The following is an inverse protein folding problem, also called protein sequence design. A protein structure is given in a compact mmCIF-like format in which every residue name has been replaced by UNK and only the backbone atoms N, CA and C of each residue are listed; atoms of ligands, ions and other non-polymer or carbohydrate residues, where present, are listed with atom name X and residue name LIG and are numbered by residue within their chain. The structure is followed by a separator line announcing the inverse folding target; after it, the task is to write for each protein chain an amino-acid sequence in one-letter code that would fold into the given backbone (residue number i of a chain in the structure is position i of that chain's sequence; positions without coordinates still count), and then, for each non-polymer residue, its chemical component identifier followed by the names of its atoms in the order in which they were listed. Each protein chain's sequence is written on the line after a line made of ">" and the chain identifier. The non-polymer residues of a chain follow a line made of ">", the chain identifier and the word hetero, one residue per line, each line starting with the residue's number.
data_IF_910625882022
#
_entry.id   IF_910625882022
#
_cell.length_a   1.000
_cell.length_b   1.000
_cell.length_c   1.000
_cell.angle_alpha   90.00
_cell.angle_beta   90.00
_cell.angle_gamma   90.00
#
_symmetry.space_group_name_H-M   'P 1'
#
loop_
_entity.id
_entity.type
_entity.pdbx_description
1 polymer ?
#
# COMPACT_ATOMS: atom_id res chain seq x y z
N UNK A 1 9.14 -19.83 -8.02
CA UNK A 1 9.52 -18.28 -8.53
C UNK A 1 8.12 -17.91 -9.49
N UNK A 2 7.71 -17.11 -9.40
CA UNK A 2 6.61 -16.09 -10.69
C UNK A 2 7.33 -16.02 -11.51
N UNK A 3 6.62 -16.62 -12.92
CA UNK A 3 6.99 -16.49 -14.40
C UNK A 3 6.94 -14.63 -14.89
N UNK A 4 6.23 -14.07 -13.94
CA UNK A 4 5.65 -12.92 -14.47
C UNK A 4 5.41 -11.92 -13.33
N UNK A 5 6.20 -11.43 -13.34
CA UNK A 5 5.68 -9.97 -11.76
C UNK A 5 5.49 -8.59 -12.32
N UNK A 6 4.70 -7.72 -11.82
CA UNK A 6 4.40 -6.38 -11.89
C UNK A 6 5.07 -6.08 -10.55
N UNK A 7 6.17 -4.56 -10.57
CA UNK A 7 6.31 -4.13 -9.15
C UNK A 7 6.07 -2.77 -9.81
N UNK A 8 5.63 -1.96 -8.68
CA UNK A 8 5.44 -0.40 -9.22
C UNK A 8 5.79 -0.05 -7.64
N UNK A 9 7.00 0.87 -7.65
CA UNK A 9 7.49 1.66 -6.75
C UNK A 9 7.42 2.72 -6.72
N UNK A 10 6.16 3.42 -6.34
CA UNK A 10 6.24 4.84 -6.52
C UNK A 10 6.78 5.81 -5.07
N UNK A 11 7.71 6.25 -5.44
CA UNK A 11 8.63 6.78 -4.61
C UNK A 11 7.84 8.77 -4.73
N UNK A 12 7.10 8.76 -5.37
CA UNK A 12 6.53 9.79 -5.08
C UNK A 12 5.00 9.34 -5.39
N UNK A 13 4.16 10.41 -5.20
CA UNK A 13 2.31 10.07 -5.18
C UNK A 13 2.31 9.87 -6.49
N UNK A 14 1.73 8.93 -7.15
CA UNK A 14 1.86 8.92 -8.88
C UNK A 14 -0.09 8.58 -8.49
N UNK A 15 -0.70 9.38 -8.26
CA UNK A 15 -2.50 9.59 -8.99
C UNK A 15 -2.53 8.61 -10.56
N UNK A 16 -2.03 7.44 -10.57
CA UNK A 16 -2.11 6.41 -11.83
C UNK A 16 -3.42 6.54 -12.25
N UNK A 17 -4.19 6.89 -13.14
CA UNK A 17 -6.01 6.49 -13.51
C UNK A 17 -5.83 5.44 -13.49
N UNK A 18 -7.47 4.84 -13.64
CA UNK A 18 -7.81 3.43 -13.49
C UNK A 18 -7.52 3.10 -14.89
N UNK A 19 -7.59 3.81 -16.02
CA UNK A 19 -7.23 3.66 -17.31
C UNK A 19 -5.85 3.07 -17.68
N UNK A 20 -4.87 3.61 -16.92
CA UNK A 20 -3.57 2.88 -17.18
C UNK A 20 -3.61 1.62 -16.69
N UNK A 21 -4.13 1.51 -15.42
CA UNK A 21 -4.08 0.15 -14.83
C UNK A 21 -4.69 -0.84 -15.89
N UNK A 22 -5.64 -0.06 -16.01
CA UNK A 22 -6.90 -1.62 -16.99
C UNK A 22 -5.73 -1.82 -18.25
N UNK A 23 -5.41 -0.86 -19.13
CA UNK A 23 -4.11 -1.19 -19.94
C UNK A 23 -3.02 -1.87 -19.98
N UNK A 24 -2.67 -1.69 -19.05
CA UNK A 24 -1.50 -2.32 -18.10
C UNK A 24 -1.90 -4.26 -17.48
N UNK A 25 -2.95 -4.28 -17.25
CA UNK A 25 -3.69 -5.60 -16.88
C UNK A 25 -4.11 -6.20 -18.32
N UNK A 26 -4.43 -5.61 -19.44
CA UNK A 26 -5.10 -6.00 -20.30
C UNK A 26 -3.64 -6.28 -20.98
N UNK A 27 -2.59 -5.95 -20.83
CA UNK A 27 -1.24 -5.98 -21.61
C UNK A 27 -0.25 -7.17 -21.22
N UNK A 28 -0.56 -7.75 -19.83
CA UNK A 28 -0.46 -8.57 -18.64
C UNK A 28 -0.94 -9.87 -18.69
N UNK A 29 -1.39 -10.54 -19.09
CA UNK A 29 -2.05 -11.43 -19.65
C UNK A 29 -1.72 -12.83 -17.93
N UNK A 30 -0.33 -13.31 -18.42
CA UNK A 30 0.23 -13.88 -17.76
C UNK A 30 0.97 -13.52 -16.38
N UNK A 31 0.00 -12.20 -15.94
CA UNK A 31 0.75 -11.63 -14.42
C UNK A 31 0.52 -12.82 -13.44
N UNK A 32 1.86 -13.13 -12.32
CA UNK A 32 1.42 -14.15 -11.49
C UNK A 32 1.50 -12.89 -9.95
N UNK A 33 2.24 -12.34 -10.01
CA UNK A 33 2.47 -11.18 -8.75
C UNK A 33 2.42 -9.66 -8.81
N UNK A 34 1.21 -8.97 -8.25
CA UNK A 34 1.43 -7.74 -8.40
C UNK A 34 1.79 -6.98 -7.29
N UNK A 35 3.13 -6.30 -7.28
CA UNK A 35 3.70 -5.34 -6.14
C UNK A 35 3.42 -3.99 -6.29
N UNK A 36 2.91 -3.57 -5.05
CA UNK A 36 2.91 -2.18 -5.12
C UNK A 36 3.07 -1.49 -4.16
N UNK A 37 4.06 -0.25 -4.22
CA UNK A 37 4.56 0.54 -3.12
C UNK A 37 4.13 1.87 -3.04
N UNK A 38 3.64 2.39 -2.22
CA UNK A 38 2.89 4.15 -2.24
C UNK A 38 1.76 4.34 -1.65
N UNK A 39 1.39 5.38 -1.42
CA UNK A 39 0.29 6.01 -0.43
C UNK A 39 -1.18 5.65 -1.45
N UNK A 40 -1.05 5.60 -2.62
CA UNK A 40 -2.02 6.02 -3.38
C UNK A 40 -2.32 5.33 -4.86
N UNK A 41 -3.37 4.62 -4.93
CA UNK A 41 -3.67 3.63 -6.15
C UNK A 41 -4.25 2.77 -5.96
N UNK A 42 -4.69 1.94 -4.93
CA UNK A 42 -5.44 1.21 -4.63
C UNK A 42 -6.55 0.49 -4.82
N UNK A 43 -7.23 1.83 -5.30
CA UNK A 43 -8.82 1.96 -5.74
C UNK A 43 -8.97 1.67 -7.32
N UNK A 44 -7.70 2.68 -7.42
CA UNK A 44 -7.39 2.99 -9.14
C UNK A 44 -6.99 1.94 -9.44
N UNK A 45 -5.80 0.81 -8.84
CA UNK A 45 -5.73 -0.30 -9.77
C UNK A 45 -6.96 -1.57 -9.52
N UNK A 46 -7.52 -1.85 -8.64
CA UNK A 46 -8.54 -2.58 -8.70
C UNK A 46 -9.54 -2.14 -9.33
N UNK A 47 -9.99 -1.36 -10.02
CA UNK A 47 -10.82 -0.70 -10.86
C UNK A 47 -10.66 -1.51 -12.39
N UNK A 48 -8.99 -0.69 -12.30
CA UNK A 48 -8.30 -1.35 -13.76
C UNK A 48 -8.26 -2.80 -14.08
N UNK A 49 -8.36 -3.76 -12.98
CA UNK A 49 -8.54 -4.77 -12.85
C UNK A 49 -9.59 -5.41 -13.23
N UNK A 50 -10.94 -4.73 -13.03
CA UNK A 50 -12.20 -4.88 -13.09
C UNK A 50 -12.45 -4.54 -15.14
N UNK A 51 -12.31 -3.36 -15.02
CA UNK A 51 -12.27 -3.23 -16.40
C UNK A 51 -11.91 -3.89 -17.58
N UNK A 52 -10.47 -4.01 -17.29
CA UNK A 52 -9.49 -5.37 -17.71
C UNK A 52 -10.40 -6.72 -17.61
N UNK A 53 -11.30 -6.91 -16.90
CA UNK A 53 -11.81 -8.17 -16.84
C UNK A 53 -13.14 -8.30 -17.28
N UNK A 54 -13.50 -6.57 -18.18
CA UNK A 54 -14.79 -6.87 -18.60
C UNK A 54 -14.55 -7.36 -19.81
N UNK A 55 -15.95 -8.68 -19.89
CA UNK A 55 -16.31 -9.69 -21.04
C UNK A 55 -15.13 -10.61 -20.95
N UNK A 56 -13.94 -10.63 -20.46
CA UNK A 56 -13.09 -11.83 -20.58
C UNK A 56 -12.17 -11.18 -19.09
N UNK A 57 -11.99 -12.46 -18.20
CA UNK A 57 -10.90 -12.77 -17.00
C UNK A 57 -9.87 -11.97 -17.19
N UNK A 58 -9.12 -11.01 -17.13
CA UNK A 58 -7.56 -10.53 -16.98
C UNK A 58 -7.33 -11.23 -16.08
N UNK A 59 -5.61 -11.26 -16.38
CA UNK A 59 -4.40 -12.08 -15.55
C UNK A 59 -4.88 -13.32 -14.47
N UNK A 60 -5.49 -13.91 -15.82
CA UNK A 60 -5.98 -15.57 -14.77
C UNK A 60 -4.96 -16.31 -14.04
N UNK A 61 -3.25 -16.16 -13.92
CA UNK A 61 -2.44 -16.32 -13.59
C UNK A 61 -2.25 -15.68 -11.97
N UNK A 62 -2.52 -14.73 -11.89
CA UNK A 62 -2.30 -13.76 -10.76
C UNK A 62 -2.76 -14.45 -9.51
N UNK A 63 -1.57 -14.89 -8.70
CA UNK A 63 -1.96 -15.26 -7.57
C UNK A 63 -1.44 -14.63 -6.18
N UNK A 64 -0.34 -13.91 -6.69
CA UNK A 64 0.06 -12.29 -5.44
C UNK A 64 -0.31 -11.30 -5.27
N UNK A 65 -0.69 -10.86 -4.73
CA UNK A 65 -0.69 -9.23 -4.74
C UNK A 65 -0.42 -8.95 -3.20
N UNK A 66 0.91 -7.79 -3.03
CA UNK A 66 1.53 -7.19 -2.62
C UNK A 66 1.22 -5.75 -2.38
N UNK A 67 0.73 -5.41 -0.95
CA UNK A 67 0.61 -4.22 -0.91
C UNK A 67 1.59 -2.95 -0.12
N UNK A 68 2.11 -2.09 -0.18
CA UNK A 68 2.89 -1.81 0.95
C UNK A 68 2.62 -0.12 1.23
N UNK A 69 1.97 0.30 1.92
CA UNK A 69 1.31 1.96 1.98
C UNK A 69 2.80 2.22 1.77
N UNK A 70 3.03 3.77 1.19
CA UNK A 70 4.18 5.00 1.44
C UNK A 70 5.21 4.69 3.11
N UNK A 71 5.83 4.67 3.44
CA UNK A 71 6.12 5.40 4.52
C UNK A 71 6.35 6.75 4.75
N UNK A 72 5.48 7.62 5.49
CA UNK A 72 5.69 9.02 5.66
C UNK A 72 6.83 9.94 5.55
N UNK A 73 7.50 9.32 5.24
CA UNK A 73 8.97 9.94 5.64
C UNK A 73 9.21 10.54 4.03
N UNK A 74 8.83 9.60 2.97
CA UNK A 74 9.23 10.24 1.66
C UNK A 74 8.09 11.75 1.29
N UNK A 75 6.96 11.96 2.20
CA UNK A 75 6.54 12.65 2.38
C UNK A 75 7.26 14.24 2.71
N UNK A 76 8.04 13.74 2.98
CA UNK A 76 8.71 15.03 4.00
C UNK A 76 10.12 15.62 3.35
N UNK A 77 10.68 15.24 2.46
CA UNK A 77 11.69 15.80 1.48
C UNK A 77 11.54 16.58 0.53
N UNK A 78 9.66 16.41 0.18
CA UNK A 78 8.93 17.75 -0.98
C UNK A 78 8.38 18.89 -0.25
N UNK A 79 9.21 19.43 0.68
CA UNK A 79 9.64 21.17 0.46
C UNK A 79 8.56 21.72 1.12
N UNK A 80 6.90 21.07 1.76
CA UNK A 80 5.55 21.74 1.80
C UNK A 80 5.56 21.91 3.47
N UNK A 81 6.25 22.63 3.84
CA UNK A 81 5.75 22.89 5.57
C UNK A 81 4.29 23.40 5.89
N UNK A 82 3.33 23.22 4.75
CA UNK A 82 2.13 23.37 5.21
C UNK A 82 0.85 22.49 5.17
N UNK A 83 1.75 21.17 4.72
CA UNK A 83 0.51 20.08 4.78
C UNK A 83 0.37 19.41 5.98
N UNK A 84 -0.98 20.20 6.75
CA UNK A 84 -1.46 19.64 8.44
C UNK A 84 -2.14 18.43 7.67
N UNK A 85 -1.48 17.48 8.11
CA UNK A 85 -1.89 16.17 8.64
C UNK A 85 -2.94 15.07 8.20
N UNK A 86 -3.56 15.53 6.20
CA UNK A 86 -4.09 14.95 5.75
C UNK A 86 -3.50 14.58 4.37
N UNK A 87 -2.61 13.81 4.72
CA UNK A 87 -2.35 13.08 3.57
C UNK A 87 -3.35 12.33 3.49
N UNK A 88 -4.54 11.74 2.20
CA UNK A 88 -5.38 11.25 2.30
C UNK A 88 -5.06 9.83 2.25
N UNK A 89 -4.76 9.33 2.93
CA UNK A 89 -4.90 7.77 3.22
C UNK A 89 -6.33 7.55 2.54
N UNK A 90 -6.11 7.51 1.33
CA UNK A 90 -7.27 6.27 0.49
C UNK A 90 -7.44 5.47 1.53
N UNK A 91 -9.22 5.77 1.79
CA UNK A 91 -10.15 5.19 2.58
C UNK A 91 -9.81 3.93 3.13
N UNK A 92 -8.99 3.07 3.73
CA UNK A 92 -8.96 1.51 3.91
C UNK A 92 -9.92 0.97 3.87
N UNK A 93 -11.22 1.47 4.19
CA UNK A 93 -12.58 0.28 4.12
C UNK A 93 -13.18 0.42 2.63
N UNK A 94 -12.36 1.67 1.81
CA UNK A 94 -13.16 1.95 0.92
C UNK A 94 -12.16 1.13 -0.20
N UNK A 95 -11.14 1.11 -0.63
CA UNK A 95 -10.23 0.45 -1.08
C UNK A 95 -10.09 -0.93 -1.14
N UNK A 96 -10.26 -1.55 -0.02
CA UNK A 96 -10.43 -3.08 0.40
C UNK A 96 -11.58 -3.77 0.15
N UNK A 97 -12.60 -2.81 0.28
CA UNK A 97 -14.14 -3.02 -0.60
C UNK A 97 -14.08 -3.34 -1.96
N UNK A 98 -13.28 -2.48 -2.79
CA UNK A 98 -12.96 -2.50 -4.01
C UNK A 98 -12.17 -4.02 -4.60
N UNK A 99 -10.95 -3.88 -3.64
CA UNK A 99 -10.31 -5.49 -3.58
C UNK A 99 -11.81 -6.52 -3.92
N UNK A 100 -12.18 -6.46 -2.52
CA UNK A 100 -12.64 -7.59 -2.30
C UNK A 100 -13.87 -8.01 -3.70
N UNK A 101 -14.95 -7.11 -4.27
CA UNK A 101 -15.60 -7.18 -5.23
C UNK A 101 -14.76 -7.87 -6.40
N UNK A 102 -13.55 -6.93 -6.41
CA UNK A 102 -12.86 -7.61 -7.32
C UNK A 102 -12.30 -8.93 -7.32
N UNK A 103 -11.67 -9.71 -5.94
CA UNK A 103 -11.37 -11.17 -5.57
C UNK A 103 -13.03 -11.34 -6.16
N UNK A 104 -14.01 -11.43 -5.39
CA UNK A 104 -15.39 -12.28 -5.57
C UNK A 104 -15.60 -12.63 -7.34
N UNK A 105 -15.27 -11.63 -7.79
CA UNK A 105 -15.77 -11.55 -9.19
C UNK A 105 -14.90 -12.92 -9.93
N UNK A 106 -13.41 -12.53 -9.71
CA UNK A 106 -12.45 -13.29 -9.65
C UNK A 106 -12.29 -14.88 -9.06
N UNK A 107 -13.10 -15.12 -8.25
CA UNK A 107 -13.18 -15.82 -7.44
C UNK A 107 -14.56 -17.27 -7.99
N UNK A 108 -15.87 -16.18 -8.90
CA UNK A 108 -17.04 -16.47 -9.48
C UNK A 108 -16.56 -17.03 -10.90
N UNK A 109 -15.42 -16.81 -11.61
CA UNK A 109 -14.72 -17.32 -12.69
C UNK A 109 -14.06 -18.82 -12.62
N UNK A 110 -13.79 -18.86 -10.61
CA UNK A 110 -12.58 -20.21 -10.15
C UNK A 110 -11.57 -20.06 -10.44
N UNK A 111 -10.92 -18.42 -9.95
CA UNK A 111 -10.02 -18.38 -10.09
C UNK A 111 -9.70 -17.41 -8.78
N UNK A 112 -9.18 -18.28 -7.50
CA UNK A 112 -8.98 -17.54 -6.27
C UNK A 112 -7.04 -16.84 -6.03
N UNK A 113 -7.58 -15.89 -5.44
CA UNK A 113 -5.75 -15.40 -5.32
C UNK A 113 -5.74 -16.39 -4.37
N UNK A 114 -4.28 -16.87 -4.15
CA UNK A 114 -3.41 -17.35 -3.48
C UNK A 114 -2.43 -16.63 -1.75
N UNK A 115 -2.38 -15.24 -2.29
CA UNK A 115 -1.78 -14.47 -1.44
C UNK A 115 -2.06 -13.39 -1.74
N UNK A 116 -2.80 -12.68 -0.26
CA UNK A 116 -2.78 -10.74 -0.19
C UNK A 116 -1.81 -10.70 0.88
N UNK A 117 -0.95 -9.44 0.66
CA UNK A 117 -0.59 -9.23 2.21
C UNK A 117 -0.29 -7.60 1.67
N UNK A 118 -0.57 -7.24 3.03
CA UNK A 118 -0.75 -5.85 3.12
C UNK A 118 0.07 -5.39 4.41
N UNK A 119 1.26 -4.10 3.91
CA UNK A 119 2.33 -4.26 4.57
C UNK A 119 1.92 -2.53 5.31
N UNK A 120 1.74 -2.42 6.75
CA UNK A 120 1.32 -1.12 7.13
C UNK A 120 2.79 -0.32 7.98
N UNK A 121 2.97 0.78 7.67
CA UNK A 121 4.06 1.50 8.12
C UNK A 121 2.99 2.26 9.80
N UNK A 122 4.00 1.55 10.73
CA UNK A 122 3.80 2.36 11.87
C UNK A 122 4.92 3.03 12.83
N UNK A 123 4.39 4.44 12.83
CA UNK A 123 5.42 5.29 13.85
C UNK A 123 4.95 4.94 15.45
N UNK A 124 6.32 4.59 15.94
CA UNK A 124 6.29 4.61 17.19
C UNK A 124 5.36 4.58 18.63
N UNK A 125 4.98 5.94 18.23
CA UNK A 125 3.46 6.86 18.88
C UNK A 125 2.26 6.06 18.63
N UNK A 126 2.34 5.09 17.65
CA UNK A 126 0.66 4.89 17.67
C UNK A 126 -0.10 3.22 18.01
N UNK A 127 -0.32 3.76 19.63
CA UNK A 127 -1.12 2.95 20.27
C UNK A 127 -1.93 1.45 19.35
N UNK A 128 -2.09 0.96 20.36
CA UNK A 128 -2.73 -0.35 19.93
C UNK A 128 -3.68 -0.31 19.26
N UNK A 129 -4.86 0.25 18.96
CA UNK A 129 -6.15 0.05 18.27
C UNK A 129 -5.83 0.59 17.01
N UNK A 130 -4.48 0.89 16.47
CA UNK A 130 -4.72 0.54 15.04
C UNK A 130 -4.61 -0.20 14.28
N UNK A 131 -4.23 -1.63 15.12
CA UNK A 131 -4.38 -3.15 14.52
C UNK A 131 -5.17 -3.47 14.39
N UNK A 132 -6.63 -3.26 15.03
CA UNK A 132 -8.18 -4.25 14.82
C UNK A 132 -9.03 -3.46 13.77
N UNK A 133 -8.42 -2.77 13.12
CA UNK A 133 -8.97 -1.91 11.90
C UNK A 133 -9.18 -3.12 10.29
N UNK A 134 -7.48 -2.96 10.48
CA UNK A 134 -7.00 -3.63 9.05
C UNK A 134 -7.49 -5.42 8.80
N UNK A 135 -7.43 -6.03 10.08
CA UNK A 135 -8.44 -7.70 10.18
C UNK A 135 -9.47 -7.56 9.70
N UNK A 136 -10.34 -7.26 10.50
CA UNK A 136 -11.75 -7.09 10.09
C UNK A 136 -11.57 -6.67 8.90
N UNK A 137 -11.18 -5.92 8.28
CA UNK A 137 -11.66 -5.85 6.27
C UNK A 137 -10.76 -6.81 5.59
N UNK A 138 -9.53 -7.16 6.32
CA UNK A 138 -8.90 -8.77 5.91
C UNK A 138 -9.58 -10.31 6.21
N UNK A 139 -10.56 -10.40 7.07
CA UNK A 139 -11.54 -11.31 7.15
C UNK A 139 -12.42 -10.92 5.71
N UNK A 140 -12.88 -10.37 5.26
CA UNK A 140 -13.48 -10.37 4.40
C UNK A 140 -13.56 -11.36 3.14
N UNK A 141 -11.69 -10.97 3.31
CA UNK A 141 -11.22 -11.30 1.96
C UNK A 141 -11.26 -12.80 1.64
N UNK A 142 -11.01 -13.74 3.32
CA UNK A 142 -11.00 -15.21 3.50
C UNK A 142 -11.25 -15.96 2.11
N UNK A 143 -13.15 -15.29 1.89
CA UNK A 143 -13.59 -16.46 1.27
C UNK A 143 -13.14 -16.77 -0.28
N UNK A 144 -12.03 -15.94 -0.88
CA UNK A 144 -11.60 -15.62 -2.00
C UNK A 144 -10.32 -15.28 -2.60
N UNK A 145 -9.17 -16.03 -1.47
CA UNK A 145 -7.54 -15.43 -1.12
C UNK A 145 -7.89 -16.76 0.04
N UNK A 146 -6.59 -17.78 -0.35
CA UNK A 146 -5.97 -18.44 0.37
C UNK A 146 -5.58 -18.02 1.42
N UNK A 147 -4.74 -17.25 1.87
CA UNK A 147 -3.87 -16.94 2.74
C UNK A 147 -4.06 -15.22 2.63
N UNK A 148 -4.21 -14.34 3.29
CA UNK A 148 -4.53 -12.97 3.89
C UNK A 148 -3.92 -12.86 4.86
N UNK A 149 -2.92 -11.43 5.06
CA UNK A 149 -2.06 -11.13 6.33
C UNK A 149 -2.02 -9.94 6.01
N UNK A 150 -1.62 -8.91 7.16
CA UNK A 150 -1.05 -7.88 7.27
C UNK A 150 0.40 -7.98 8.51
N UNK A 151 1.00 -7.57 7.81
CA UNK A 151 2.34 -7.10 8.28
C UNK A 151 2.88 -5.46 8.21
N UNK A 152 3.20 -5.57 9.39
CA UNK A 152 3.46 -4.12 10.14
C UNK A 152 5.10 -3.85 10.14
N UNK A 153 5.39 -2.88 9.49
CA UNK A 153 6.75 -2.45 10.16
C UNK A 153 7.09 -1.36 10.63
N UNK A 154 8.02 -1.04 11.74
CA UNK A 154 7.97 0.14 12.50
C UNK A 154 9.12 1.11 11.81
N UNK A 155 8.46 1.96 12.02
CA UNK A 155 9.97 3.17 11.60
C UNK A 155 10.70 3.90 12.86
N UNK A 156 11.83 3.25 12.32
CA UNK A 156 12.82 3.53 13.35
C UNK A 156 13.05 5.04 13.07
N UNK A 157 12.43 6.42 13.74
CA UNK A 157 13.15 7.13 13.62
C UNK A 157 14.51 7.52 14.51
N UNK A 158 15.65 7.35 13.29
CA UNK A 158 17.13 8.24 13.77
C UNK A 158 16.33 9.53 14.32
N UNK A 159 16.57 9.79 15.37
CA UNK A 159 16.88 11.54 16.05
C UNK A 159 18.21 11.51 15.71
N UNK A 160 18.42 12.55 14.64
CA UNK A 160 19.45 13.62 14.62
C UNK A 160 19.27 13.96 15.63
N UNK A 161 19.96 13.83 16.95
CA UNK A 161 20.15 14.27 18.28
C UNK A 161 21.16 15.61 17.66
N UNK A 162 20.67 16.41 17.33
CA UNK A 162 21.31 18.16 17.50
C UNK A 162 22.70 18.36 18.92
N UNK A 163 23.51 18.02 18.50
CA UNK A 163 24.40 17.94 19.41
C UNK A 163 24.91 19.80 19.53
N UNK A 164 23.81 19.86 20.40
CA UNK A 164 24.09 21.56 20.76
C UNK A 164 25.02 21.65 22.48
N UNK A 165 26.48 21.60 21.62
CA UNK A 165 27.54 21.92 22.49
C UNK A 165 27.28 23.36 22.88
N UNK A 166 26.53 23.67 24.10
CA UNK A 166 26.56 25.23 24.71
C UNK A 166 27.69 25.17 25.48
N UNK A 167 28.86 25.52 25.06
CA UNK A 167 30.05 25.82 25.53
C UNK A 167 30.42 27.30 25.15
N UNK A 168 29.56 28.10 26.42
CA UNK A 168 30.48 29.53 26.48
C UNK A 168 30.46 30.15 27.84
N UNK A 169 31.35 29.64 28.12
CA UNK A 169 31.71 29.93 29.93
C UNK A 169 32.47 31.36 29.71
N UNK A 170 31.50 32.28 29.59
CA UNK A 170 32.23 33.82 30.16
C UNK A 170 32.23 34.08 31.05
N UNK A 171 33.49 34.42 32.28
CA UNK A 171 33.96 35.59 33.17
C UNK A 171 33.23 36.08 34.57
N UNK A 172 33.44 35.94 35.51
CA UNK A 172 33.56 36.44 36.24
C UNK A 172 34.84 35.79 37.58
N UNK A 173 35.57 37.04 37.65
CA UNK A 173 36.94 36.98 38.84
C UNK A 173 37.11 38.60 39.24
N UNK A 174 36.03 39.45 40.14
CA UNK A 174 36.48 40.28 40.70
C UNK A 174 38.41 39.92 41.78
#
# INVERSE_FOLDING_TARGET
>A
MPVSYFSLAAGIPLDVPFTVWEEVFSSMPLLERLDLTGDEGGTAMCQGIQRASAGRLCCPRLAVIHIQNASPRRRRDSGSEHDTGRAVVEDSALWLGVLRDTLRERAQAGMKLQEFVLVVFRSSQAGSHAHGRYDAHLAQLRPFVERARVEYEDLVLEDSASESESSASGEHSD
#
